data_IF_539011182220
#
_entry.id   IF_539011182220
#
_cell.length_a   1.000
_cell.length_b   1.000
_cell.length_c   1.000
_cell.angle_alpha   90.00
_cell.angle_beta   90.00
_cell.angle_gamma   90.00
#
_symmetry.space_group_name_H-M   'P 1'
#
loop_
_entity.id
_entity.type
_entity.pdbx_description
1 polymer ?
#
# COMPACT_ATOMS: atom_id res chain seq x y z
N UNK A 1 13.54 0.66 -4.68
CA UNK A 1 12.18 0.45 -3.64
C UNK A 1 11.69 -1.15 -3.82
N UNK A 2 11.40 -1.48 -2.70
CA UNK A 2 11.19 -3.31 -2.16
C UNK A 2 10.15 -3.30 -2.20
N UNK A 3 9.69 -4.20 -3.87
CA UNK A 3 8.36 -4.34 -3.97
C UNK A 3 8.33 -6.06 -3.92
N UNK A 4 8.77 -6.48 -3.14
CA UNK A 4 9.34 -8.12 -2.71
C UNK A 4 7.83 -8.76 -3.43
N UNK A 5 6.78 -8.60 -2.42
CA UNK A 5 5.51 -9.10 -2.30
C UNK A 5 4.74 -8.98 -4.06
N UNK A 6 4.99 -8.30 -4.42
CA UNK A 6 4.45 -7.70 -5.98
C UNK A 6 5.34 -8.65 -6.80
N UNK A 7 6.68 -8.61 -7.20
CA UNK A 7 7.22 -10.12 -7.29
C UNK A 7 7.44 -10.92 -7.53
N UNK A 8 7.21 -11.31 -5.94
CA UNK A 8 6.46 -12.94 -5.51
C UNK A 8 4.91 -13.33 -6.16
N UNK A 9 4.45 -12.24 -6.27
CA UNK A 9 3.03 -12.73 -6.78
C UNK A 9 3.03 -12.82 -8.17
N UNK A 10 3.60 -11.99 -8.95
CA UNK A 10 3.96 -12.07 -10.36
C UNK A 10 4.62 -13.67 -10.53
N UNK A 11 5.50 -13.86 -10.06
CA UNK A 11 6.69 -15.40 -10.24
C UNK A 11 5.62 -16.32 -10.21
N UNK A 12 4.74 -16.37 -8.61
CA UNK A 12 4.40 -17.95 -8.50
C UNK A 12 2.43 -17.59 -9.60
N UNK A 13 2.36 -16.65 -9.91
CA UNK A 13 1.37 -16.85 -11.05
C UNK A 13 1.75 -17.13 -12.44
N UNK A 14 2.72 -16.78 -12.75
CA UNK A 14 3.48 -17.06 -14.24
C UNK A 14 3.91 -18.85 -13.80
N UNK A 15 4.56 -19.23 -12.78
CA UNK A 15 4.74 -20.88 -12.93
C UNK A 15 3.75 -21.61 -12.72
N UNK A 16 2.43 -21.08 -12.07
CA UNK A 16 1.35 -21.96 -12.08
C UNK A 16 0.37 -21.59 -13.26
N UNK A 17 0.99 -20.50 -14.05
CA UNK A 17 -0.27 -20.43 -15.63
C UNK A 17 -1.36 -19.65 -15.01
N UNK A 18 -1.80 -19.08 -13.80
CA UNK A 18 -2.49 -18.04 -13.37
C UNK A 18 -2.43 -16.72 -13.93
N UNK A 19 -4.11 -16.60 -14.30
CA UNK A 19 -3.84 -14.99 -14.96
C UNK A 19 -5.35 -14.24 -13.83
N UNK A 20 -4.78 -13.22 -13.82
CA UNK A 20 -4.84 -12.16 -12.44
C UNK A 20 -5.24 -12.93 -11.16
N UNK A 21 -6.40 -12.71 -10.50
CA UNK A 21 -6.59 -12.94 -9.23
C UNK A 21 -5.82 -12.69 -7.96
N UNK A 22 -5.39 -12.78 -7.13
CA UNK A 22 -4.88 -12.57 -5.67
C UNK A 22 -3.90 -13.57 -5.40
N UNK A 23 -2.78 -12.94 -4.93
CA UNK A 23 -1.72 -14.36 -4.72
C UNK A 23 -1.87 -13.51 -2.70
N UNK A 24 -1.98 -14.55 -2.17
CA UNK A 24 -2.43 -14.41 -0.67
C UNK A 24 -1.27 -14.44 -0.38
N UNK A 25 -0.57 -13.99 0.88
CA UNK A 25 0.61 -13.93 2.07
C UNK A 25 0.01 -14.00 3.37
N UNK A 26 0.68 -14.55 4.30
CA UNK A 26 0.46 -15.04 5.52
C UNK A 26 1.79 -14.81 5.75
N UNK A 27 2.26 -13.86 6.93
CA UNK A 27 3.09 -13.81 7.76
C UNK A 27 4.71 -13.63 6.78
N UNK A 28 4.47 -13.19 5.67
CA UNK A 28 5.20 -13.33 4.94
C UNK A 28 6.03 -14.04 3.48
N UNK A 29 4.90 -15.49 3.96
CA UNK A 29 5.02 -16.39 2.66
C UNK A 29 4.04 -16.75 1.95
N UNK A 30 3.68 -16.87 1.05
CA UNK A 30 2.92 -17.53 -0.36
C UNK A 30 1.91 -18.41 0.64
N UNK A 31 0.54 -17.83 0.96
CA UNK A 31 -0.31 -18.92 1.77
C UNK A 31 -1.49 -19.83 0.20
N UNK A 32 -1.36 -18.74 -0.56
CA UNK A 32 -2.51 -19.38 -1.90
C UNK A 32 -2.56 -18.23 -2.84
N UNK A 33 -3.41 -19.35 -3.99
CA UNK A 33 -4.07 -17.68 -4.85
C UNK A 33 -5.50 -18.00 -4.51
N UNK A 34 -6.22 -17.05 -5.28
CA UNK A 34 -7.90 -16.96 -5.61
C UNK A 34 -7.48 -15.99 -6.82
N UNK A 35 -8.89 -16.64 -7.17
CA UNK A 35 -9.60 -15.47 -8.16
C UNK A 35 -10.62 -14.65 -7.41
N UNK A 36 -11.25 -14.63 -6.61
CA UNK A 36 -11.53 -13.76 -6.51
C UNK A 36 -11.61 -13.51 -4.88
N UNK A 37 -11.84 -12.64 -4.03
CA UNK A 37 -11.93 -12.27 -2.60
C UNK A 37 -13.43 -12.06 -1.78
N UNK A 38 -14.12 -13.42 -2.14
CA UNK A 38 -15.44 -13.63 -1.99
C UNK A 38 -16.06 -14.58 -0.41
N UNK A 39 -14.98 -14.88 0.09
CA UNK A 39 -14.86 -15.90 1.17
C UNK A 39 -13.53 -15.50 1.98
N UNK A 40 -13.62 -14.57 3.07
CA UNK A 40 -12.73 -13.90 3.98
C UNK A 40 -12.44 -14.98 4.89
N UNK A 41 -13.27 -15.75 5.13
CA UNK A 41 -13.23 -16.44 6.30
C UNK A 41 -12.88 -17.79 6.07
N UNK A 42 -12.26 -17.99 4.98
CA UNK A 42 -11.24 -19.29 4.36
C UNK A 42 -9.70 -18.46 4.57
N UNK A 43 -9.37 -17.03 5.09
CA UNK A 43 -8.36 -17.29 5.27
C UNK A 43 -8.29 -16.20 6.65
N UNK A 44 -6.98 -16.41 7.22
CA UNK A 44 -6.84 -16.42 8.56
C UNK A 44 -6.39 -14.38 8.71
N UNK A 45 -6.62 -13.82 10.13
CA UNK A 45 -7.08 -12.65 9.37
C UNK A 45 -5.56 -12.23 9.70
N UNK A 46 -5.18 -11.00 9.09
CA UNK A 46 -3.63 -10.37 8.84
C UNK A 46 -3.47 -11.22 7.88
N UNK A 47 -3.63 -11.80 7.01
CA UNK A 47 -3.18 -12.18 5.42
C UNK A 47 -2.83 -11.09 4.64
N UNK A 48 -2.24 -10.99 3.56
CA UNK A 48 -2.43 -9.62 2.65
C UNK A 48 -2.74 -10.81 1.60
N UNK A 49 -3.59 -9.88 0.44
CA UNK A 49 -3.55 -10.51 -0.77
C UNK A 49 -3.20 -9.32 -2.21
N UNK A 50 -2.66 -9.48 -3.16
CA UNK A 50 -1.72 -8.93 -3.44
C UNK A 50 -2.94 -9.39 -5.24
N UNK A 51 -3.26 -7.95 -5.80
CA UNK A 51 -3.76 -8.12 -7.28
C UNK A 51 -2.28 -8.54 -8.49
N UNK A 52 -3.03 -8.44 -9.56
CA UNK A 52 -2.41 -8.20 -11.14
C UNK A 52 -1.69 -6.48 -11.08
N UNK A 53 -2.18 -5.72 -9.98
CA UNK A 53 -2.57 -4.37 -10.98
C UNK A 53 -1.20 -3.96 -9.33
N UNK A 54 -0.32 -5.14 -8.75
CA UNK A 54 0.16 -4.56 -7.30
C UNK A 54 -0.74 -3.84 -6.16
N UNK A 55 -1.91 -3.93 -6.18
CA UNK A 55 -2.79 -3.27 -4.60
C UNK A 55 -2.71 -4.30 -4.14
N UNK A 56 -2.69 -3.89 -2.63
CA UNK A 56 -2.84 -5.27 -1.48
C UNK A 56 -3.92 -4.79 -0.19
N UNK A 57 -4.63 -6.07 -0.01
CA UNK A 57 -6.10 -6.07 0.69
C UNK A 57 -5.47 -7.05 1.77
N UNK A 58 -6.33 -6.58 2.98
CA UNK A 58 -5.75 -6.96 4.40
C UNK A 58 -6.93 -7.71 4.54
N UNK A 59 -6.50 -9.23 4.94
CA UNK A 59 -7.74 -9.44 5.54
C UNK A 59 -7.93 -9.46 7.32
N UNK A 60 -9.13 -8.99 7.42
CA UNK A 60 -9.58 -8.07 8.72
C UNK A 60 -10.55 -8.69 9.10
N UNK A 61 -11.06 -8.45 10.84
CA UNK A 61 -11.85 -8.79 11.52
C UNK A 61 -11.78 -10.36 12.32
N UNK A 62 -12.33 -10.75 13.01
CA UNK A 62 -12.54 -12.38 13.21
C UNK A 62 -11.27 -12.66 13.80
N UNK A 63 -11.25 -14.25 13.62
CA UNK A 63 -10.44 -15.17 14.95
C UNK A 63 -9.46 -16.24 13.54
N UNK A 64 -8.99 -16.82 14.49
CA UNK A 64 -8.30 -18.23 13.89
C UNK A 64 -8.89 -19.69 13.59
N UNK A 65 -10.07 -19.63 14.32
CA UNK A 65 -10.85 -20.13 14.10
C UNK A 65 -12.07 -20.56 13.04
N UNK A 66 -12.07 -19.23 12.85
CA UNK A 66 -13.19 -18.75 11.95
C UNK A 66 -12.98 -17.65 11.04
N UNK A 67 -11.62 -17.66 10.94
CA UNK A 67 -10.97 -16.51 9.63
C UNK A 67 -11.27 -15.34 9.58
N UNK A 68 -11.14 -14.61 8.41
CA UNK A 68 -11.30 -12.99 8.67
C UNK A 68 -12.84 -12.95 8.07
N UNK A 69 -13.58 -11.32 8.45
CA UNK A 69 -14.57 -11.24 8.41
C UNK A 69 -14.69 -9.89 6.89
N UNK A 70 -13.48 -10.22 6.42
CA UNK A 70 -13.37 -8.91 5.44
C UNK A 70 -11.99 -8.54 5.06
N UNK A 71 -12.08 -8.17 3.63
CA UNK A 71 -11.43 -8.04 3.23
C UNK A 71 -11.14 -6.63 2.59
N UNK A 72 -9.87 -5.78 3.22
CA UNK A 72 -9.90 -4.25 3.58
C UNK A 72 -9.02 -3.54 2.57
N UNK A 73 -9.16 -2.69 1.62
CA UNK A 73 -7.92 -2.02 0.96
C UNK A 73 -7.17 -1.40 1.64
N UNK A 74 -5.59 -1.62 1.35
CA UNK A 74 -4.54 -1.28 1.79
C UNK A 74 -4.19 -0.18 1.13
N UNK A 75 -4.31 1.14 0.49
CA UNK A 75 -4.01 2.00 0.19
C UNK A 75 -2.20 2.20 0.79
N UNK A 76 -0.90 1.70 0.54
CA UNK A 76 0.19 2.13 0.68
C UNK A 76 0.02 3.81 0.39
N UNK A 77 -0.37 4.96 0.99
CA UNK A 77 -0.10 6.17 0.61
C UNK A 77 1.07 6.62 0.17
N UNK A 78 2.06 6.29 -0.88
CA UNK A 78 3.38 6.79 -1.56
C UNK A 78 2.85 8.28 -2.05
N UNK A 79 1.82 8.58 -2.54
CA UNK A 79 1.57 9.69 -2.84
C UNK A 79 0.66 11.02 -1.77
N UNK A 80 0.35 10.36 -1.30
CA UNK A 80 -0.60 11.17 0.24
C UNK A 80 0.56 12.08 0.87
N UNK A 81 0.96 13.71 0.38
CA UNK A 81 1.43 14.39 1.31
C UNK A 81 0.57 13.72 2.70
N UNK A 82 1.96 14.01 3.87
CA UNK A 82 1.19 14.34 5.19
C UNK A 82 -0.01 15.37 4.92
N UNK A 83 -1.25 14.77 5.55
CA UNK A 83 -1.98 15.86 5.95
C UNK A 83 -1.41 17.06 7.06
N UNK A 84 -1.05 18.29 5.97
CA UNK A 84 -0.65 19.66 7.50
C UNK A 84 -1.85 20.15 7.45
N UNK A 85 -2.13 20.33 8.70
CA UNK A 85 -3.28 20.74 9.12
C UNK A 85 -2.08 22.43 8.69
N UNK A 86 -2.47 23.43 7.84
CA UNK A 86 -1.96 24.57 7.87
C UNK A 86 -2.82 25.50 8.62
N UNK A 87 -2.46 25.45 10.12
CA UNK A 87 -3.18 25.73 11.05
C UNK A 87 -3.17 27.83 10.58
N UNK A 88 -3.95 28.70 10.30
CA UNK A 88 -3.88 29.08 9.41
C UNK A 88 -3.31 30.50 10.64
N UNK A 89 -2.85 30.36 11.44
CA UNK A 89 -1.98 31.42 12.63
C UNK A 89 -0.83 31.25 12.16
N UNK A 90 -0.12 30.36 12.32
CA UNK A 90 1.57 30.66 12.19
C UNK A 90 2.38 29.57 11.50
N UNK A 91 3.39 30.46 10.71
CA UNK A 91 4.54 29.55 10.51
C UNK A 91 5.12 30.46 9.13
N UNK A 92 6.46 30.76 9.22
CA UNK A 92 7.27 31.95 8.26
C UNK A 92 8.48 31.31 6.95
N UNK A 93 8.82 31.84 5.99
CA UNK A 93 9.52 31.42 5.13
C UNK A 93 10.53 30.45 5.97
N UNK A 94 11.18 30.83 6.91
CA UNK A 94 12.44 29.93 7.61
C UNK A 94 11.88 28.73 7.85
N UNK A 95 10.53 28.33 8.46
CA UNK A 95 10.47 27.19 8.46
C UNK A 95 10.11 25.96 7.40
N UNK A 96 9.72 26.66 6.05
CA UNK A 96 9.40 25.64 5.31
C UNK A 96 11.13 25.05 4.49
N UNK A 97 12.19 26.25 5.22
CA UNK A 97 13.43 25.59 4.78
C UNK A 97 14.11 24.57 5.33
N UNK A 98 13.26 24.30 6.69
CA UNK A 98 14.04 23.23 7.85
C UNK A 98 13.00 21.70 7.73
N UNK A 99 12.24 21.64 6.44
CA UNK A 99 11.19 20.81 5.92
C UNK A 99 12.11 19.96 5.08
N UNK A 100 12.75 20.94 4.20
CA UNK A 100 13.84 20.12 2.91
C UNK A 100 14.97 19.55 3.78
N UNK A 101 15.44 19.85 4.89
CA UNK A 101 17.24 19.26 5.64
C UNK A 101 16.00 18.35 5.73
N UNK A 102 14.96 17.84 6.26
CA UNK A 102 14.56 16.69 7.48
C UNK A 102 14.24 15.57 6.08
N UNK A 103 13.56 16.02 4.86
CA UNK A 103 12.95 14.75 4.26
C UNK A 103 13.11 14.41 2.85
N UNK A 104 14.41 15.38 2.20
CA UNK A 104 15.33 14.90 1.49
C UNK A 104 14.89 15.08 0.03
N UNK A 105 13.78 15.47 -0.30
CA UNK A 105 12.85 15.19 -1.89
C UNK A 105 13.04 16.66 -2.79
N UNK A 106 13.62 16.10 -3.71
CA UNK A 106 14.22 16.90 -4.65
C UNK A 106 13.37 17.17 -5.48
N UNK A 107 12.20 16.33 -5.70
CA UNK A 107 11.06 17.10 -6.84
C UNK A 107 10.43 18.15 -6.71
N UNK A 108 10.53 19.20 -5.11
CA UNK A 108 10.16 20.77 -5.31
C UNK A 108 11.12 21.10 -5.51
N UNK A 109 11.92 21.22 -7.17
CA UNK A 109 12.36 22.47 -7.32
C UNK A 109 11.37 23.25 -8.59
N UNK A 110 10.95 24.19 -7.98
CA UNK A 110 10.14 25.39 -8.88
C UNK A 110 8.83 25.15 -9.80
N UNK A 111 7.58 25.60 -9.31
CA UNK A 111 6.68 26.07 -9.79
C UNK A 111 7.10 27.70 -10.17
N UNK A 112 8.41 27.75 -10.93
CA UNK A 112 8.18 29.31 -11.39
C UNK A 112 7.10 30.18 -11.76
N UNK A 113 7.10 31.06 -10.65
CA UNK A 113 6.19 32.06 -10.29
C UNK A 113 7.15 33.26 -11.62
N UNK A 114 6.85 33.33 -12.99
CA UNK A 114 7.11 34.76 -13.54
C UNK A 114 5.74 35.15 -13.48
N UNK A 115 6.02 36.67 -13.41
CA UNK A 115 5.21 37.30 -13.78
C UNK A 115 5.46 38.61 -13.05
N UNK A 116 5.84 39.33 -14.18
CA UNK A 116 6.11 40.82 -14.70
C UNK A 116 6.85 42.16 -13.20
#
# INVERSE_FOLDING_TARGET
MNNQRIEQAEAFRNERGYQGGYVIFFAGEIAGWARYLDRPSAWMPGCIAVDDAGNEYHATGGDEQNGALSWEYYFVSHRAKPFVPVSPEFGTEKEAENWFALYGDESMRLVSAGHL
#
